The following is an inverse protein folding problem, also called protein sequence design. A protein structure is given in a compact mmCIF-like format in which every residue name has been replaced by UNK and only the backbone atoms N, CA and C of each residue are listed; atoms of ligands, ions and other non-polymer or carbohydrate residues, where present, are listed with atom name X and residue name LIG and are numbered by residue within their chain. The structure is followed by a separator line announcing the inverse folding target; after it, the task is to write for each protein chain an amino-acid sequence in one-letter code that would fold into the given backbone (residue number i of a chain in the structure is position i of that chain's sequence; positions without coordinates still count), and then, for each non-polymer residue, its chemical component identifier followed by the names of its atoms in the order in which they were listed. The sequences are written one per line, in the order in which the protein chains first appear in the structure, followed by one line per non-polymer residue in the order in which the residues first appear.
data_IF_758877896414
#
_entry.id   IF_758877896414
#
_cell.length_a   1.000
_cell.length_b   1.000
_cell.length_c   1.000
_cell.angle_alpha   90.00
_cell.angle_beta   90.00
_cell.angle_gamma   90.00
#
_symmetry.space_group_name_H-M   'P 1'
#
loop_
_entity.id
_entity.type
_entity.pdbx_description
1 polymer ?
#
# COMPACT_ATOMS: atom_id res chain seq x y z
N UNK A 1 15.79 26.18 -23.41
CA UNK A 1 14.80 27.51 -24.05
C UNK A 1 13.47 27.18 -23.55
N UNK A 2 12.64 28.13 -23.08
CA UNK A 2 11.13 27.51 -23.00
C UNK A 2 10.63 28.59 -24.19
N UNK A 3 9.70 27.41 -24.32
CA UNK A 3 9.24 27.08 -26.06
C UNK A 3 8.18 28.16 -25.64
N UNK A 4 7.50 28.58 -26.64
CA UNK A 4 7.06 30.14 -26.60
C UNK A 4 5.40 29.83 -26.74
N UNK A 5 4.98 28.48 -26.29
CA UNK A 5 3.25 28.67 -26.85
C UNK A 5 3.23 27.38 -26.22
N UNK A 6 3.46 26.62 -25.30
CA UNK A 6 2.86 25.38 -24.24
C UNK A 6 1.10 25.61 -24.12
N UNK A 7 0.74 27.05 -23.60
CA UNK A 7 -0.94 27.27 -23.33
C UNK A 7 -1.26 27.05 -24.88
N UNK A 8 -1.05 26.92 -25.73
CA UNK A 8 -1.69 26.67 -27.22
C UNK A 8 -1.86 25.31 -28.05
N UNK A 9 -0.81 24.11 -27.28
CA UNK A 9 -0.86 22.85 -27.55
C UNK A 9 -1.88 21.91 -26.42
N UNK A 10 -2.15 22.44 -24.96
CA UNK A 10 -3.05 22.24 -23.83
C UNK A 10 -4.47 22.57 -24.41
N UNK A 11 -4.44 23.70 -24.51
CA UNK A 11 -6.28 24.16 -25.64
C UNK A 11 -6.68 23.32 -26.58
N UNK A 12 -5.67 22.92 -27.92
CA UNK A 12 -5.74 22.35 -28.99
C UNK A 12 -5.76 20.88 -28.39
N UNK A 13 -5.22 20.55 -27.52
CA UNK A 13 -5.37 18.88 -26.62
C UNK A 13 -6.70 18.89 -25.94
N UNK A 14 -7.10 19.97 -25.71
CA UNK A 14 -8.74 20.28 -24.95
C UNK A 14 -9.75 20.45 -25.89
N UNK A 15 -9.50 20.56 -27.37
CA UNK A 15 -9.86 21.30 -28.55
C UNK A 15 -10.05 19.36 -29.29
N UNK A 16 -9.51 18.87 -29.05
CA UNK A 16 -9.62 17.16 -29.99
C UNK A 16 -10.57 16.33 -28.69
N UNK A 17 -10.50 16.50 -27.20
CA UNK A 17 -11.75 15.87 -26.97
C UNK A 17 -13.11 16.34 -26.69
N UNK A 18 -13.37 17.44 -27.32
CA UNK A 18 -14.27 18.43 -27.78
C UNK A 18 -15.01 17.81 -29.47
N UNK A 19 -15.19 16.30 -29.65
CA UNK A 19 -16.53 15.69 -30.86
C UNK A 19 -15.24 16.05 -31.84
N UNK A 20 -14.67 15.17 -32.62
CA UNK A 20 -14.31 15.28 -33.70
C UNK A 20 -13.64 15.98 -34.31
N UNK A 21 -12.90 16.70 -34.36
CA UNK A 21 -12.10 17.32 -35.05
C UNK A 21 -10.58 16.87 -36.02
N UNK A 22 -10.28 15.94 -36.18
CA UNK A 22 -9.20 15.36 -36.97
C UNK A 22 -8.19 16.57 -37.71
N UNK A 23 -9.21 17.31 -38.22
CA UNK A 23 -8.44 18.15 -39.21
C UNK A 23 -7.55 19.57 -38.64
N UNK A 24 -7.96 19.58 -37.55
CA UNK A 24 -7.13 20.68 -36.81
C UNK A 24 -5.77 20.13 -36.20
N UNK A 25 -5.32 19.30 -36.00
CA UNK A 25 -4.00 18.84 -36.15
C UNK A 25 -3.52 18.43 -37.70
N UNK A 26 -4.22 17.93 -38.07
CA UNK A 26 -3.28 18.34 -39.35
C UNK A 26 -3.60 19.65 -40.05
N UNK A 27 -3.68 20.65 -40.26
CA UNK A 27 -3.91 21.70 -40.55
C UNK A 27 -2.25 22.31 -39.50
N UNK A 28 -2.18 22.20 -38.76
CA UNK A 28 -1.24 22.48 -37.25
C UNK A 28 0.22 21.78 -37.77
N UNK A 29 0.06 20.42 -38.12
CA UNK A 29 1.23 19.70 -38.39
C UNK A 29 2.07 20.38 -40.00
N UNK A 30 1.08 20.99 -40.72
CA UNK A 30 1.35 20.72 -41.84
C UNK A 30 2.25 21.73 -42.06
N UNK A 31 2.25 22.64 -41.30
CA UNK A 31 3.28 23.61 -41.61
C UNK A 31 4.59 23.52 -40.76
N UNK A 32 4.99 22.52 -40.08
CA UNK A 32 5.87 22.62 -38.96
C UNK A 32 6.89 22.19 -39.61
N UNK A 33 8.22 22.73 -39.11
CA UNK A 33 9.97 21.92 -39.54
C UNK A 33 9.87 20.71 -38.73
N UNK A 34 10.81 19.98 -38.97
CA UNK A 34 11.05 18.62 -38.63
C UNK A 34 11.61 18.20 -37.08
N UNK A 35 11.80 19.38 -36.63
CA UNK A 35 12.48 20.00 -35.02
C UNK A 35 12.00 20.40 -34.28
N UNK A 36 10.28 20.76 -35.00
CA UNK A 36 9.33 21.36 -34.17
C UNK A 36 8.18 20.38 -34.43
N UNK A 37 8.15 19.19 -35.19
CA UNK A 37 7.49 17.95 -34.89
C UNK A 37 7.51 17.34 -33.74
N UNK A 38 9.24 17.12 -34.36
CA UNK A 38 9.40 16.37 -33.29
C UNK A 38 9.54 16.72 -31.71
N UNK A 39 9.83 18.04 -31.09
CA UNK A 39 8.98 18.52 -30.04
C UNK A 39 7.56 18.25 -29.66
N UNK A 40 6.79 18.88 -30.78
CA UNK A 40 5.46 18.08 -30.48
C UNK A 40 5.44 16.77 -30.19
N UNK A 41 6.26 15.56 -30.80
CA UNK A 41 5.55 14.28 -30.81
C UNK A 41 6.02 14.16 -28.88
N UNK A 42 7.48 14.81 -28.65
CA UNK A 42 7.82 14.62 -27.60
C UNK A 42 6.79 15.21 -26.15
N UNK A 43 6.20 16.44 -27.04
CA UNK A 43 5.16 16.98 -26.10
C UNK A 43 4.28 15.97 -25.79
N UNK A 44 3.68 15.52 -26.71
CA UNK A 44 2.06 14.73 -26.51
C UNK A 44 2.64 13.46 -25.87
N UNK A 45 4.12 12.88 -26.56
CA UNK A 45 4.30 11.90 -25.49
C UNK A 45 4.37 11.36 -23.90
N UNK A 46 5.08 12.65 -23.42
CA UNK A 46 5.05 13.37 -21.74
C UNK A 46 3.63 13.01 -21.48
N UNK A 47 2.76 14.34 -22.53
CA UNK A 47 1.04 14.41 -22.01
C UNK A 47 0.52 12.92 -21.36
N UNK A 48 0.52 12.28 -22.47
CA UNK A 48 -0.09 10.85 -22.71
C UNK A 48 0.21 9.90 -21.92
N UNK A 49 2.06 10.02 -21.65
CA UNK A 49 2.32 9.36 -20.36
C UNK A 49 1.81 10.01 -18.84
N UNK A 50 1.35 11.01 -18.36
CA UNK A 50 0.59 11.67 -17.43
C UNK A 50 -0.28 11.38 -17.07
N UNK A 51 -1.12 11.28 -18.55
CA UNK A 51 -2.79 10.55 -18.49
C UNK A 51 -2.39 8.76 -18.17
N UNK A 52 -1.77 8.54 -18.93
CA UNK A 52 -1.57 6.70 -18.00
C UNK A 52 -1.46 6.30 -16.58
N UNK A 53 -0.22 7.12 -16.34
CA UNK A 53 -0.29 7.47 -15.02
C UNK A 53 -1.14 7.47 -14.17
N UNK A 54 -1.81 8.35 -14.41
CA UNK A 54 -3.13 9.14 -13.69
C UNK A 54 -4.74 7.77 -14.13
N UNK A 55 -4.68 7.36 -14.51
CA UNK A 55 -5.02 6.27 -15.49
C UNK A 55 -4.69 4.58 -14.43
N UNK A 56 -3.58 4.57 -14.09
CA UNK A 56 -2.78 3.71 -13.72
C UNK A 56 -2.85 3.63 -12.28
N UNK A 57 -3.02 5.18 -11.49
CA UNK A 57 -3.87 4.97 -10.41
C UNK A 57 -5.40 4.99 -9.71
N UNK A 58 -5.83 5.11 -10.79
CA UNK A 58 -7.52 4.54 -10.94
C UNK A 58 -7.53 3.41 -10.67
N UNK A 59 -6.24 2.25 -11.51
CA UNK A 59 -6.53 0.88 -11.65
C UNK A 59 -5.89 0.90 -9.90
N UNK A 60 -6.63 -0.18 -8.97
CA UNK A 60 -6.57 -0.11 -7.77
C UNK A 60 -5.28 -0.71 -7.67
N UNK A 61 -4.90 -1.51 -8.50
CA UNK A 61 -3.34 -2.65 -8.59
C UNK A 61 -1.89 -1.44 -8.27
N UNK A 62 -1.78 -0.50 -8.30
CA UNK A 62 -0.97 0.56 -8.34
C UNK A 62 -1.10 1.25 -7.23
N UNK A 63 -2.19 1.46 -6.81
CA UNK A 63 -2.31 1.64 -5.11
C UNK A 63 -2.16 0.42 -4.17
N UNK A 64 -2.48 -0.56 -4.50
CA UNK A 64 -2.36 -1.44 -3.91
C UNK A 64 -0.92 -1.77 -3.61
N UNK A 65 -0.12 -1.57 -4.78
CA UNK A 65 1.62 -1.94 -4.82
C UNK A 65 1.83 -1.19 -3.63
N UNK A 66 1.41 0.18 -4.14
CA UNK A 66 2.17 1.16 -3.65
C UNK A 66 1.91 1.41 -2.17
N UNK A 67 0.69 0.94 -1.25
CA UNK A 67 0.56 0.69 0.11
C UNK A 67 1.01 -0.37 0.76
N UNK A 68 1.47 -1.36 -0.48
CA UNK A 68 2.08 -2.59 0.34
C UNK A 68 3.85 -2.73 0.77
N UNK A 69 4.14 -1.75 -0.26
CA UNK A 69 5.20 -1.13 -0.07
C UNK A 69 5.97 -0.30 0.97
N UNK A 70 4.56 0.54 1.42
CA UNK A 70 4.77 1.61 2.78
C UNK A 70 4.67 0.43 3.75
N UNK A 71 3.39 -0.49 3.63
CA UNK A 71 3.55 -1.29 4.94
C UNK A 71 4.58 -2.18 5.23
N UNK A 72 5.67 -2.44 4.08
CA UNK A 72 6.59 -3.21 4.20
C UNK A 72 7.91 -2.31 4.78
N UNK A 73 7.88 -1.42 4.20
CA UNK A 73 8.92 -0.17 5.16
C UNK A 73 8.61 0.34 6.47
N UNK A 74 7.08 0.44 6.64
CA UNK A 74 7.21 0.67 8.48
C UNK A 74 6.87 -0.61 9.32
N UNK A 75 6.75 -2.01 8.64
CA UNK A 75 7.14 -3.22 9.52
C UNK A 75 8.20 -3.26 9.85
N UNK A 76 9.24 -3.09 8.61
CA UNK A 76 10.60 -3.41 8.69
C UNK A 76 11.45 -1.94 9.75
N UNK A 77 11.07 -1.12 9.60
CA UNK A 77 11.28 0.38 10.74
C UNK A 77 11.02 0.34 11.87
N UNK A 78 9.69 -0.33 12.58
CA UNK A 78 9.54 -0.53 13.55
C UNK A 78 10.09 -1.36 14.56
N UNK A 79 10.11 -2.95 14.08
CA UNK A 79 10.98 -3.84 14.16
C UNK A 79 12.86 -3.58 14.54
N UNK A 80 12.95 -2.62 13.97
CA UNK A 80 14.53 -2.33 14.23
C UNK A 80 14.56 -0.99 15.12
N UNK A 81 13.46 -0.47 15.45
CA UNK A 81 13.74 0.46 16.57
C UNK A 81 13.28 -0.04 17.99
N UNK A 82 12.28 -1.00 17.88
CA UNK A 82 12.05 -1.85 19.11
C UNK A 82 12.90 -2.86 19.03
N UNK A 83 13.89 -3.72 18.37
CA UNK A 83 14.81 -4.47 18.21
C UNK A 83 13.87 -5.63 18.38
N UNK A 84 12.99 -5.81 17.56
CA UNK A 84 11.98 -7.26 17.56
C UNK A 84 12.34 -7.79 16.09
N UNK A 85 12.54 -9.96 16.87
CA UNK A 85 12.61 -10.48 15.70
C UNK A 85 11.85 -10.73 14.60
N UNK A 86 10.90 -9.77 14.64
CA UNK A 86 9.24 -10.65 13.88
C UNK A 86 8.69 -9.35 14.26
N UNK A 87 8.11 -8.66 13.15
CA UNK A 87 6.82 -7.47 13.57
C UNK A 87 5.98 -8.15 12.47
N UNK A 88 4.60 -8.03 12.43
CA UNK A 88 3.58 -8.29 12.13
C UNK A 88 2.71 -7.00 12.30
N UNK A 89 1.95 -6.28 11.05
CA UNK A 89 0.91 -5.82 10.66
C UNK A 89 -0.79 -6.31 10.62
N UNK A 90 -1.56 -6.62 11.84
CA UNK A 90 -2.69 -7.31 11.40
C UNK A 90 -3.60 -6.08 11.21
N UNK A 91 -4.28 -5.85 9.75
CA UNK A 91 -5.31 -5.03 9.44
C UNK A 91 -6.85 -5.53 9.99
N UNK A 92 -7.60 -4.83 10.32
CA UNK A 92 -8.91 -5.31 11.31
C UNK A 92 -9.81 -5.29 9.21
N UNK A 93 -9.91 -6.69 9.28
CA UNK A 93 -11.30 -6.72 8.28
C UNK A 93 -12.67 -7.00 8.75
N UNK A 94 -13.41 -5.30 8.95
CA UNK A 94 -14.57 -5.41 9.78
C UNK A 94 -15.94 -6.13 8.79
N UNK A 95 -15.43 -6.50 7.40
CA UNK A 95 -16.51 -7.15 6.58
C UNK A 95 -16.82 -8.69 6.68
N UNK A 96 -15.82 -9.39 6.99
CA UNK A 96 -15.42 -10.60 7.59
C UNK A 96 -15.38 -10.96 8.92
N UNK A 97 -15.27 -9.66 9.64
CA UNK A 97 -14.77 -10.08 11.47
C UNK A 97 -13.64 -11.17 11.53
N UNK A 98 -12.10 -10.67 10.69
CA UNK A 98 -11.12 -11.46 10.37
C UNK A 98 -9.88 -10.29 10.90
N UNK A 99 -8.83 -10.70 10.97
CA UNK A 99 -7.32 -10.05 11.46
C UNK A 99 -6.63 -10.47 9.75
N UNK A 100 -6.46 -9.79 9.17
CA UNK A 100 -5.59 -10.06 8.19
C UNK A 100 -4.13 -9.57 8.27
N UNK A 101 -2.58 -10.01 8.27
CA UNK A 101 -1.35 -9.73 8.16
C UNK A 101 -0.74 -10.24 6.61
N UNK A 102 0.24 -9.49 5.90
CA UNK A 102 1.31 -10.08 5.47
C UNK A 102 2.61 -10.50 5.92
N UNK A 103 2.74 -11.83 5.72
CA UNK A 103 3.76 -12.70 5.72
C UNK A 103 5.30 -12.11 4.37
N UNK A 104 6.10 -12.20 5.10
CA UNK A 104 7.38 -12.66 3.98
C UNK A 104 7.49 -13.79 3.14
N UNK A 105 7.95 -13.34 2.04
CA UNK A 105 8.14 -14.70 1.27
C UNK A 105 8.88 -15.84 1.69
N UNK A 106 9.73 -15.64 2.03
CA UNK A 106 10.65 -16.60 2.80
C UNK A 106 10.28 -17.09 3.80
N UNK A 107 9.11 -17.20 4.86
CA UNK A 107 7.86 -18.06 5.78
C UNK A 107 7.52 -18.87 5.03
N UNK A 108 6.71 -18.45 4.25
CA UNK A 108 5.92 -19.69 3.72
C UNK A 108 6.22 -19.66 2.34
N UNK A 109 5.58 -21.11 2.00
CA UNK A 109 5.74 -22.30 0.60
C UNK A 109 4.48 -22.01 -0.32
N UNK A 110 3.39 -21.69 0.61
CA UNK A 110 2.18 -21.51 -0.41
C UNK A 110 0.81 -20.54 -0.36
N UNK A 111 0.90 -19.28 0.91
CA UNK A 111 0.24 -17.78 1.00
C UNK A 111 0.80 -16.87 1.57
N UNK A 112 1.51 -15.81 0.81
CA UNK A 112 1.63 -14.74 1.37
C UNK A 112 0.98 -13.57 2.70
N UNK A 113 -0.09 -14.50 3.13
CA UNK A 113 -0.96 -13.72 4.13
C UNK A 113 -1.37 -14.54 4.89
N UNK A 114 -1.71 -14.40 6.40
CA UNK A 114 -1.68 -14.85 7.29
C UNK A 114 -3.53 -14.27 7.66
N UNK A 115 -4.37 -15.35 8.05
CA UNK A 115 -5.80 -14.47 8.45
C UNK A 115 -6.52 -15.26 9.89
N UNK A 116 -6.80 -14.88 10.82
CA UNK A 116 -7.68 -15.24 12.09
C UNK A 116 -8.54 -14.69 12.18
N UNK A 117 -9.29 -15.40 13.12
CA UNK A 117 -10.50 -14.52 13.58
C UNK A 117 -10.28 -13.28 14.28
N UNK A 118 -11.09 -12.04 13.98
CA UNK A 118 -11.30 -10.84 15.05
C UNK A 118 -11.00 -11.22 17.04
N UNK A 119 -10.93 -11.95 17.24
CA UNK A 119 -11.00 -12.67 19.01
C UNK A 119 -9.94 -14.05 19.58
N UNK A 120 -8.93 -13.92 18.33
CA UNK A 120 -8.48 -15.24 18.51
C UNK A 120 -7.00 -14.89 18.50
N UNK A 121 -6.41 -15.78 19.60
CA UNK A 121 -4.81 -15.33 19.71
C UNK A 121 -4.75 -13.85 20.48
N UNK A 122 -3.34 -13.80 20.72
CA UNK A 122 -3.17 -12.33 21.31
C UNK A 122 -3.32 -11.13 20.03
N UNK A 123 -3.46 -10.96 18.89
CA UNK A 123 -3.81 -9.72 18.16
C UNK A 123 -5.30 -9.90 18.30
N UNK A 124 -5.80 -10.97 18.40
CA UNK A 124 -7.09 -11.03 18.60
C UNK A 124 -7.44 -10.65 20.07
N UNK A 125 -6.83 -10.79 21.00
CA UNK A 125 -7.69 -10.37 22.36
C UNK A 125 -7.05 -8.90 22.25
N UNK A 126 -6.04 -8.49 21.49
CA UNK A 126 -5.87 -6.73 21.50
C UNK A 126 -6.81 -6.17 20.73
N UNK A 127 -7.12 -6.63 19.50
CA UNK A 127 -8.55 -6.20 19.19
C UNK A 127 -9.64 -6.33 19.40
N UNK A 128 -10.16 -7.34 20.62
CA UNK A 128 -11.54 -7.13 20.81
C UNK A 128 -11.41 -6.22 22.41
N UNK A 129 -10.32 -6.05 23.13
CA UNK A 129 -10.20 -5.18 24.11
C UNK A 129 -9.66 -3.99 24.00
N UNK A 130 -8.89 -3.66 23.07
CA UNK A 130 -8.58 -2.24 22.20
C UNK A 130 -7.17 -1.66 23.48
N UNK A 131 -6.52 -2.93 24.41
CA UNK A 131 -5.60 -2.53 25.20
C UNK A 131 -4.09 -3.24 24.98
N UNK A 132 -3.24 -2.27 24.94
CA UNK A 132 -1.73 -2.53 24.47
C UNK A 132 -1.73 -3.88 25.23
N UNK A 133 -0.98 -4.75 25.21
CA UNK A 133 -0.05 -6.18 26.29
C UNK A 133 1.14 -6.27 25.47
N UNK A 134 1.86 -6.57 26.64
CA UNK A 134 3.10 -6.56 26.74
C UNK A 134 3.82 -7.80 27.38
N UNK A 135 3.80 -8.64 26.92
CA UNK A 135 3.77 -10.33 27.65
C UNK A 135 5.66 -10.11 27.08
N UNK A 136 6.57 -10.35 28.56
CA UNK A 136 7.73 -10.68 29.01
C UNK A 136 8.83 -11.70 28.79
N UNK A 137 7.51 -13.08 28.92
CA UNK A 137 7.27 -14.35 28.80
C UNK A 137 5.99 -15.21 28.58
N UNK A 138 6.07 -15.27 27.48
CA UNK A 138 4.60 -16.49 26.79
C UNK A 138 4.63 -17.91 27.74
N UNK A 139 5.55 -18.23 28.03
CA UNK A 139 5.50 -19.60 28.64
C UNK A 139 4.54 -19.20 30.25
N UNK A 140 4.75 -18.25 30.67
CA UNK A 140 4.07 -17.83 32.16
C UNK A 140 2.54 -17.33 31.56
N UNK A 141 2.55 -16.97 30.25
CA UNK A 141 1.54 -15.88 30.42
C UNK A 141 0.06 -16.32 29.97
N UNK A 142 -1.01 -16.74 30.56
CA UNK A 142 -2.24 -17.97 30.51
C UNK A 142 -3.17 -17.33 28.83
N UNK A 143 -2.64 -15.99 28.49
CA UNK A 143 -3.55 -15.59 27.27
C UNK A 143 -2.20 -16.27 25.88
N UNK A 144 -1.01 -16.29 25.89
CA UNK A 144 -0.52 -17.11 25.34
C UNK A 144 -0.61 -18.54 24.83
N UNK A 145 -1.23 -18.89 23.51
CA UNK A 145 -1.25 -20.13 23.07
C UNK A 145 -0.64 -20.63 21.74
N UNK A 146 0.41 -21.58 22.53
CA UNK A 146 1.36 -21.92 21.21
C UNK A 146 1.01 -22.32 19.99
N UNK A 147 -0.22 -22.71 20.11
CA UNK A 147 -1.23 -23.77 19.23
C UNK A 147 -1.86 -22.84 18.32
N UNK A 148 -1.83 -21.26 18.53
CA UNK A 148 -3.05 -20.45 17.98
C UNK A 148 -2.12 -19.30 17.68
N UNK A 149 -1.26 -18.95 18.98
CA UNK A 149 -0.07 -17.68 18.60
C UNK A 149 1.26 -18.67 17.84
N UNK A 150 1.10 -19.15 16.83
CA UNK A 150 1.96 -19.56 16.46
C UNK A 150 2.91 -18.67 14.64
N UNK A 151 3.84 -18.60 14.71
CA UNK A 151 4.76 -18.19 13.35
C UNK A 151 5.34 -19.90 13.01
N UNK A 152 6.05 -19.96 11.65
CA UNK A 152 6.26 -20.97 10.99
C UNK A 152 7.88 -20.88 11.41
N UNK A 153 8.55 -21.84 12.14
CA UNK A 153 10.09 -22.09 12.13
C UNK A 153 10.43 -20.80 13.63
N UNK A 154 9.61 -20.05 14.71
CA UNK A 154 9.09 -18.94 15.42
C UNK A 154 8.78 -19.94 16.63
N UNK A 155 9.67 -20.06 17.77
CA UNK A 155 9.17 -20.06 19.02
C UNK A 155 9.34 -18.51 19.53
N UNK A 156 8.08 -18.04 20.09
CA UNK A 156 7.33 -16.57 20.85
C UNK A 156 8.19 -17.08 21.84
N UNK A 157 8.81 -16.23 22.93
CA UNK A 157 9.75 -15.84 23.80
C UNK A 157 8.58 -14.60 24.53
N UNK A 158 8.35 -13.61 24.03
CA UNK A 158 7.93 -12.03 24.66
C UNK A 158 7.03 -11.94 23.14
N UNK A 159 6.44 -11.04 23.20
CA UNK A 159 5.15 -10.12 22.75
C UNK A 159 5.24 -8.90 23.11
N UNK A 160 5.36 -8.25 22.46
CA UNK A 160 4.60 -6.27 22.59
C UNK A 160 3.51 -6.65 21.39
N UNK A 161 1.77 -6.32 21.81
CA UNK A 161 0.88 -5.96 21.03
C UNK A 161 -0.06 -4.99 21.14
N UNK A 162 -0.79 -3.83 20.22
CA UNK A 162 -1.05 -2.74 19.99
C UNK A 162 -1.80 -2.12 19.13
N UNK A 163 -2.76 -1.73 19.38
CA UNK A 163 -3.69 -1.48 19.11
C UNK A 163 -3.82 0.01 18.26
N UNK A 164 -3.83 -0.15 16.84
CA UNK A 164 -3.80 1.26 15.88
C UNK A 164 -5.53 1.65 15.56
N UNK A 165 -5.16 2.93 16.17
CA UNK A 165 -6.70 3.68 16.10
C UNK A 165 -6.73 4.39 14.70
N UNK A 166 -7.98 4.77 13.96
CA UNK A 166 -7.94 6.28 12.82
C UNK A 166 -8.72 6.86 13.91
N UNK A 167 -8.71 8.71 13.10
CA UNK A 167 -8.81 10.09 13.84
C UNK A 167 -10.58 10.03 14.43
N UNK A 168 -11.17 8.66 14.38
CA UNK A 168 -12.55 8.18 14.26
C UNK A 168 -12.31 7.35 15.48
N UNK A 169 -11.27 7.28 16.25
CA UNK A 169 -11.21 6.06 17.29
C UNK A 169 -11.80 4.77 16.88
N UNK A 170 -11.59 4.53 15.93
CA UNK A 170 -12.23 3.31 15.25
C UNK A 170 -10.74 2.28 14.83
N UNK A 171 -10.74 1.04 15.48
CA UNK A 171 -9.33 0.23 15.53
C UNK A 171 -9.47 -0.11 13.93
N UNK A 172 -8.24 0.16 13.42
CA UNK A 172 -7.67 -0.20 12.03
C UNK A 172 -6.80 -1.41 11.86
N UNK A 173 -5.85 -1.43 12.93
CA UNK A 173 -5.12 -2.33 12.91
C UNK A 173 -4.54 -2.96 14.34
N UNK A 174 -3.86 -3.85 14.36
CA UNK A 174 -3.21 -4.54 15.72
C UNK A 174 -2.09 -4.88 14.99
N UNK A 175 -0.44 -4.09 15.84
CA UNK A 175 0.90 -4.61 15.26
C UNK A 175 1.12 -5.25 16.83
N UNK A 176 2.09 -6.22 16.64
CA UNK A 176 2.43 -7.38 17.16
C UNK A 176 4.09 -7.82 16.69
N UNK A 177 4.99 -7.21 17.81
CA UNK A 177 6.49 -7.52 17.63
C UNK A 177 6.78 -8.69 18.52
N UNK A 178 7.81 -9.39 18.21
CA UNK A 178 7.82 -10.94 18.21
C UNK A 178 9.48 -11.06 18.68
N UNK A 179 9.73 -11.36 19.94
CA UNK A 179 10.87 -12.13 20.15
C UNK A 179 10.74 -13.37 20.63
#
# INVERSE_FOLDING_TARGET
MPLPNTGSILASLTQLTQFNRSSVLTERVKDLTINEFVCLLDFITAEFQQFLRALDMINNEALETMLEQVMDAFTLKIGQILQAEKTLIFLVDSETNQLWAKLEESETTNSRHLRMPFNVGIPGYVAAHEELLNIPDTEADGRFDATIDTLPHCKIRSVLCVPIHNEQKRLIAVVEMIN
#
